data_IF_357451262507
#
_entry.id   IF_357451262507
#
_cell.length_a   1.000
_cell.length_b   1.000
_cell.length_c   1.000
_cell.angle_alpha   90.00
_cell.angle_beta   90.00
_cell.angle_gamma   90.00
#
_symmetry.space_group_name_H-M   'P 1'
#
loop_
_entity.id
_entity.type
_entity.pdbx_description
1 polymer ?
#
# COMPACT_ATOMS: atom_id res chain seq x y z
N UNK A 1 10.59 51.53 -34.21
CA UNK A 1 11.16 50.48 -34.54
C UNK A 1 11.57 49.81 -33.29
N UNK A 2 10.88 48.64 -33.20
CA UNK A 2 10.53 47.73 -32.01
C UNK A 2 11.75 46.60 -31.61
N UNK A 3 12.84 47.07 -30.98
CA UNK A 3 14.03 46.42 -31.01
C UNK A 3 13.53 44.66 -30.57
N UNK A 4 13.92 44.06 -31.10
CA UNK A 4 12.93 42.21 -31.03
C UNK A 4 13.60 41.50 -29.41
N UNK A 5 14.60 42.24 -29.15
CA UNK A 5 15.13 41.57 -28.10
C UNK A 5 14.41 41.84 -26.87
N UNK A 6 13.97 43.10 -26.53
CA UNK A 6 13.18 43.65 -25.21
C UNK A 6 11.61 42.40 -25.62
N UNK A 7 11.20 42.00 -26.80
CA UNK A 7 10.36 40.93 -26.77
C UNK A 7 10.54 39.44 -25.88
N UNK A 8 11.62 39.42 -26.00
CA UNK A 8 12.44 37.98 -25.65
C UNK A 8 12.44 37.83 -24.19
N UNK A 9 12.81 39.35 -23.93
CA UNK A 9 12.82 39.04 -21.92
C UNK A 9 11.64 39.44 -21.44
N UNK A 10 10.16 40.10 -21.92
CA UNK A 10 9.37 39.71 -21.29
C UNK A 10 8.24 38.91 -21.92
N UNK A 11 9.07 37.68 -22.46
CA UNK A 11 8.19 35.98 -22.97
C UNK A 11 9.20 35.63 -21.67
N UNK A 12 10.26 35.97 -21.17
CA UNK A 12 11.03 35.13 -19.90
C UNK A 12 10.31 35.62 -18.88
N UNK A 13 10.05 36.55 -18.55
CA UNK A 13 9.48 37.06 -17.15
C UNK A 13 7.91 36.45 -17.30
N UNK A 14 7.15 36.65 -18.25
CA UNK A 14 5.83 36.29 -18.03
C UNK A 14 6.44 34.69 -17.75
N UNK A 15 7.28 33.91 -18.41
CA UNK A 15 6.69 32.46 -18.11
C UNK A 15 7.53 32.37 -16.65
N UNK A 16 8.42 33.31 -16.13
CA UNK A 16 8.54 32.99 -14.58
C UNK A 16 7.90 33.08 -13.52
N UNK A 17 6.39 34.17 -13.76
CA UNK A 17 5.75 34.68 -13.20
C UNK A 17 4.44 33.53 -13.24
N UNK A 18 4.19 32.86 -14.54
CA UNK A 18 3.50 31.44 -14.22
C UNK A 18 3.62 30.26 -13.78
N UNK A 19 4.99 30.18 -13.45
CA UNK A 19 5.51 29.03 -11.89
C UNK A 19 5.27 29.12 -11.18
N UNK A 20 5.39 30.61 -10.57
CA UNK A 20 4.87 30.93 -9.10
C UNK A 20 3.62 30.26 -9.08
N UNK A 21 2.73 29.94 -9.03
CA UNK A 21 1.36 29.21 -8.88
C UNK A 21 1.31 29.04 -7.05
N UNK A 22 0.78 29.76 -6.69
CA UNK A 22 0.29 29.68 -5.05
C UNK A 22 0.70 28.43 -4.32
N UNK A 23 1.86 28.54 -3.53
CA UNK A 23 1.38 28.06 -2.39
C UNK A 23 0.91 28.77 -1.43
N UNK A 24 -0.42 28.21 -1.28
CA UNK A 24 -1.43 28.40 -0.39
C UNK A 24 -1.09 27.72 1.28
N UNK A 25 -0.56 28.42 1.57
CA UNK A 25 0.22 28.05 3.06
C UNK A 25 -1.58 28.33 4.15
N UNK A 26 -2.37 27.03 3.96
CA UNK A 26 -3.58 26.87 4.94
C UNK A 26 -2.74 26.55 5.88
N UNK A 27 -2.49 27.74 6.87
CA UNK A 27 -2.34 27.56 8.48
C UNK A 27 -3.19 26.99 9.10
N UNK A 28 -3.34 25.64 8.57
CA UNK A 28 -4.49 25.01 9.42
C UNK A 28 -4.17 24.89 11.25
N UNK A 29 -4.64 25.33 11.94
CA UNK A 29 -4.26 25.28 13.28
C UNK A 29 -4.25 23.95 13.39
N UNK A 30 -2.67 23.12 13.74
CA UNK A 30 -3.29 21.48 14.40
C UNK A 30 -3.87 21.68 15.45
N UNK A 31 -4.94 21.19 15.17
CA UNK A 31 -6.22 20.71 15.98
C UNK A 31 -5.33 19.65 17.16
N UNK A 32 -4.52 19.75 18.35
CA UNK A 32 -4.52 19.22 19.40
C UNK A 32 -5.44 18.15 19.78
N UNK A 33 -4.75 16.77 19.77
CA UNK A 33 -5.98 15.49 19.93
C UNK A 33 -6.68 15.86 21.09
N UNK A 34 -7.90 16.19 20.56
CA UNK A 34 -8.84 16.45 21.83
C UNK A 34 -9.91 17.30 22.34
N UNK A 35 -10.04 18.21 21.07
CA UNK A 35 -11.19 18.89 20.55
C UNK A 35 -12.53 19.01 19.56
N UNK A 36 -13.24 18.46 20.56
CA UNK A 36 -14.45 18.48 19.44
C UNK A 36 -14.80 19.75 19.25
N UNK A 37 -15.25 20.40 18.25
CA UNK A 37 -15.94 21.17 17.61
C UNK A 37 -17.70 21.19 17.77
N UNK A 38 -18.20 20.95 18.91
CA UNK A 38 -19.82 20.95 18.55
C UNK A 38 -20.30 22.06 17.70
N UNK A 39 -20.62 22.33 16.62
CA UNK A 39 -21.23 22.86 15.56
C UNK A 39 -21.40 22.12 14.07
N UNK A 40 -22.14 21.76 13.43
CA UNK A 40 -22.60 22.02 11.89
C UNK A 40 -22.20 20.65 11.20
N UNK A 41 -23.51 19.82 11.16
CA UNK A 41 -23.67 18.52 10.28
C UNK A 41 -22.87 17.69 10.13
N UNK A 42 -23.58 16.89 11.78
CA UNK A 42 -22.91 15.47 11.98
C UNK A 42 -23.62 14.77 10.95
N UNK A 43 -23.29 14.37 9.61
CA UNK A 43 -22.82 13.21 8.96
C UNK A 43 -22.02 11.98 9.68
N UNK A 44 -22.66 11.44 10.63
CA UNK A 44 -21.72 10.02 11.59
C UNK A 44 -20.55 10.08 10.34
N UNK A 45 -19.51 9.67 11.41
CA UNK A 45 -19.03 8.79 10.41
C UNK A 45 -19.07 7.10 10.53
N UNK A 46 -19.29 6.27 8.96
CA UNK A 46 -19.49 5.49 9.23
C UNK A 46 -18.80 4.27 9.43
N UNK A 47 -17.90 4.39 9.93
CA UNK A 47 -17.05 4.01 10.74
C UNK A 47 -16.57 3.75 12.26
N UNK A 48 -17.71 4.81 12.44
CA UNK A 48 -18.07 4.81 14.50
C UNK A 48 -19.42 4.44 14.53
N UNK A 49 -20.18 4.46 13.85
CA UNK A 49 -21.70 3.51 13.38
C UNK A 49 -21.23 2.28 14.19
N UNK A 50 -21.83 1.78 15.10
CA UNK A 50 -21.81 0.32 15.82
C UNK A 50 -20.61 0.41 16.42
N UNK A 51 -20.03 1.20 17.57
CA UNK A 51 -19.36 0.40 19.21
C UNK A 51 -19.86 -0.43 19.68
N UNK A 52 -20.56 -0.89 19.33
CA UNK A 52 -21.00 -2.11 19.45
C UNK A 52 -20.05 -3.20 19.83
N UNK A 53 -20.03 -4.05 20.53
CA UNK A 53 -18.78 -5.31 20.45
C UNK A 53 -18.00 -5.27 19.44
N UNK A 54 -16.50 -5.16 18.93
CA UNK A 54 -15.76 -5.87 17.81
C UNK A 54 -15.83 -7.40 18.19
N UNK A 55 -16.26 -7.41 17.48
CA UNK A 55 -16.17 -9.63 17.19
C UNK A 55 -15.31 -9.67 16.34
N UNK A 56 -14.64 -10.58 16.55
CA UNK A 56 -13.20 -10.96 15.42
C UNK A 56 -13.14 -12.29 14.86
N UNK A 57 -14.17 -11.80 13.51
CA UNK A 57 -14.33 -12.77 12.53
C UNK A 57 -13.67 -13.57 11.99
N UNK A 58 -12.34 -13.42 12.16
CA UNK A 58 -11.53 -14.42 11.40
C UNK A 58 -9.96 -13.33 11.84
N UNK A 59 -8.76 -14.01 11.54
CA UNK A 59 -7.21 -14.03 11.55
C UNK A 59 -6.33 -14.41 10.53
N UNK A 60 -5.64 -13.80 10.02
CA UNK A 60 -4.58 -13.91 9.00
C UNK A 60 -3.39 -13.42 9.24
N UNK A 61 -2.51 -14.34 9.56
CA UNK A 61 -0.93 -14.27 9.62
C UNK A 61 -0.57 -14.90 8.29
N UNK A 62 0.99 -13.81 7.47
CA UNK A 62 1.58 -14.37 6.23
C UNK A 62 3.07 -13.97 6.27
N UNK A 63 4.00 -14.96 6.10
CA UNK A 63 5.05 -14.57 5.94
C UNK A 63 6.23 -15.58 5.53
N UNK A 64 7.41 -14.80 5.34
CA UNK A 64 8.39 -15.40 5.22
C UNK A 64 8.61 -16.56 6.23
N UNK A 65 9.21 -18.30 5.84
CA UNK A 65 9.41 -19.35 7.16
C UNK A 65 11.09 -18.71 7.34
N UNK A 66 10.78 -18.59 8.24
CA UNK A 66 12.49 -18.61 8.59
C UNK A 66 13.22 -17.35 8.03
N UNK A 67 13.09 -16.18 7.87
CA UNK A 67 14.01 -15.00 7.33
C UNK A 67 15.42 -14.92 7.29
N UNK A 68 15.93 -14.78 6.54
CA UNK A 68 17.29 -14.31 6.94
C UNK A 68 17.56 -13.16 7.23
N UNK A 69 18.18 -12.64 7.90
CA UNK A 69 18.24 -11.41 8.93
C UNK A 69 19.44 -11.40 9.01
N UNK A 70 19.74 -9.63 9.24
CA UNK A 70 21.04 -8.82 9.40
C UNK A 70 21.33 -9.01 10.87
N UNK A 71 23.02 -8.25 11.11
CA UNK A 71 23.09 -8.12 12.48
C UNK A 71 22.28 -7.38 13.17
N UNK A 72 21.41 -6.48 12.61
CA UNK A 72 20.57 -5.86 13.72
C UNK A 72 19.35 -6.27 13.60
N UNK A 73 18.75 -7.30 12.88
CA UNK A 73 17.78 -8.57 13.38
C UNK A 73 16.37 -8.06 12.01
N UNK A 74 17.44 -7.40 11.06
CA UNK A 74 16.40 -6.26 9.97
C UNK A 74 16.43 -8.00 8.98
N UNK A 75 15.19 -8.02 8.06
CA UNK A 75 15.43 -8.75 7.08
C UNK A 75 15.96 -8.86 5.96
N UNK A 76 16.64 -9.80 5.36
CA UNK A 76 17.50 -9.38 3.91
C UNK A 76 16.66 -9.77 3.27
N UNK A 77 16.85 -9.22 1.94
CA UNK A 77 16.29 -9.44 0.61
C UNK A 77 16.45 -10.76 0.03
N UNK A 78 15.22 -11.34 0.06
CA UNK A 78 15.54 -12.69 -1.17
C UNK A 78 16.40 -12.87 -2.34
N UNK A 79 17.35 -13.18 -2.69
CA UNK A 79 18.35 -13.33 -3.67
C UNK A 79 17.91 -13.88 -4.90
N UNK A 80 17.28 -13.78 -6.11
CA UNK A 80 16.87 -14.22 -6.96
C UNK A 80 18.32 -14.46 -8.30
N UNK A 81 18.39 -15.48 -8.27
CA UNK A 81 19.10 -16.02 -9.44
C UNK A 81 19.03 -16.57 -10.73
N UNK A 82 17.82 -16.44 -11.27
CA UNK A 82 16.86 -16.37 -12.27
C UNK A 82 16.48 -17.88 -12.65
N UNK A 83 15.52 -17.58 -13.47
CA UNK A 83 14.71 -19.13 -13.31
C UNK A 83 13.45 -19.41 -12.65
N UNK A 84 13.09 -20.08 -11.81
CA UNK A 84 11.93 -20.65 -11.15
C UNK A 84 12.48 -19.98 -9.16
N UNK A 85 11.72 -18.99 -8.87
CA UNK A 85 11.55 -18.76 -7.79
C UNK A 85 11.00 -19.42 -6.53
N UNK A 86 11.48 -19.88 -5.68
CA UNK A 86 10.91 -20.26 -4.79
C UNK A 86 10.92 -19.92 -3.78
N UNK A 87 10.17 -19.40 -2.76
CA UNK A 87 9.81 -18.52 -1.55
C UNK A 87 8.69 -19.39 -0.46
N UNK A 88 9.50 -19.42 0.49
CA UNK A 88 9.82 -20.25 1.79
C UNK A 88 8.71 -19.53 2.19
N UNK A 89 7.44 -19.41 1.96
CA UNK A 89 6.26 -18.70 2.33
C UNK A 89 5.14 -19.23 3.26
N UNK A 90 4.51 -19.13 4.51
CA UNK A 90 3.46 -19.77 5.02
C UNK A 90 2.75 -18.82 5.40
N UNK A 91 1.12 -19.17 5.64
CA UNK A 91 -0.01 -18.44 5.51
C UNK A 91 -0.88 -19.39 6.46
N UNK A 92 -1.23 -18.45 7.71
CA UNK A 92 -2.32 -19.15 8.56
C UNK A 92 -3.25 -18.20 8.62
N UNK A 93 -4.82 -18.79 8.63
CA UNK A 93 -5.98 -18.25 8.47
C UNK A 93 -6.89 -19.06 9.21
N UNK A 94 -7.82 -17.85 9.85
CA UNK A 94 -8.86 -18.67 11.21
C UNK A 94 -10.35 -17.79 10.52
N UNK A 95 -11.24 -18.75 11.38
CA UNK A 95 -12.57 -17.72 11.08
C UNK A 95 -12.96 -17.41 9.39
N UNK A 96 -13.61 -16.27 9.00
CA UNK A 96 -14.20 -16.69 7.76
C UNK A 96 -12.82 -15.98 6.74
N UNK A 97 -11.61 -15.92 7.48
CA UNK A 97 -10.12 -15.18 6.52
C UNK A 97 -9.89 -16.27 5.91
N UNK A 98 -10.58 -17.80 5.77
CA UNK A 98 -9.66 -19.02 5.51
C UNK A 98 -9.87 -19.10 3.76
N UNK A 99 -10.47 -18.77 3.12
CA UNK A 99 -10.65 -18.49 1.75
C UNK A 99 -9.63 -17.28 1.09
N UNK A 100 -8.63 -17.35 1.24
CA UNK A 100 -7.76 -15.95 0.81
C UNK A 100 -6.58 -16.76 -0.14
N UNK A 101 -6.27 -15.87 -0.90
CA UNK A 101 -5.45 -16.34 -2.23
C UNK A 101 -4.13 -15.22 -2.38
N UNK A 102 -3.35 -15.62 -3.14
CA UNK A 102 -1.98 -15.08 -3.16
C UNK A 102 -2.18 -14.15 -4.60
N UNK A 103 -2.19 -13.04 -5.05
CA UNK A 103 -1.62 -12.97 -6.50
C UNK A 103 -0.17 -12.11 -6.75
N UNK A 104 0.76 -12.69 -7.76
CA UNK A 104 2.00 -12.76 -7.29
C UNK A 104 2.35 -12.03 -8.48
N UNK A 105 3.32 -10.66 -8.36
CA UNK A 105 3.46 -9.72 -9.73
C UNK A 105 4.89 -9.15 -9.74
N UNK A 106 5.74 -9.69 -10.98
CA UNK A 106 7.32 -9.14 -10.94
C UNK A 106 7.00 -8.33 -11.66
N UNK A 107 7.75 -7.22 -11.42
CA UNK A 107 7.69 -5.90 -12.42
C UNK A 107 6.17 -5.17 -13.13
N UNK A 108 4.81 -5.34 -11.89
CA UNK A 108 3.60 -5.24 -12.77
C UNK A 108 3.11 -6.14 -12.97
N UNK A 109 3.98 -7.16 -13.57
CA UNK A 109 3.74 -8.50 -14.39
C UNK A 109 3.08 -9.83 -13.57
N UNK A 110 1.80 -10.38 -13.71
CA UNK A 110 1.25 -11.04 -12.82
C UNK A 110 1.94 -12.45 -13.04
N UNK A 111 2.22 -13.36 -11.63
CA UNK A 111 3.12 -14.42 -12.00
C UNK A 111 1.57 -15.40 -11.67
N UNK A 112 2.51 -16.66 -12.49
CA UNK A 112 1.78 -17.99 -11.98
C UNK A 112 2.58 -18.35 -10.98
N UNK A 113 2.17 -19.13 -10.20
CA UNK A 113 2.64 -19.87 -9.38
C UNK A 113 2.09 -21.32 -8.53
N UNK A 114 3.19 -22.15 -8.08
CA UNK A 114 2.49 -23.37 -7.17
C UNK A 114 2.45 -23.72 -6.24
N UNK A 115 1.57 -24.30 -5.27
CA UNK A 115 1.99 -24.57 -3.82
C UNK A 115 3.06 -25.50 -3.33
N UNK A 116 4.26 -25.52 -2.91
CA UNK A 116 4.99 -27.42 -2.98
C UNK A 116 3.94 -28.21 -2.07
N UNK A 117 3.41 -28.08 -1.58
CA UNK A 117 2.64 -28.97 -0.51
C UNK A 117 1.30 -29.44 -1.12
N UNK A 118 1.02 -29.34 -2.25
CA UNK A 118 -0.18 -29.77 -3.43
C UNK A 118 0.30 -30.00 -4.64
N UNK A 119 -0.46 -31.14 -4.86
CA UNK A 119 0.05 -31.59 -6.29
C UNK A 119 -0.63 -30.67 -7.33
N UNK A 120 -0.68 -29.22 -7.12
CA UNK A 120 -1.25 -28.08 -7.85
C UNK A 120 -0.43 -27.47 -9.35
N UNK A 121 -1.07 -27.44 -10.53
CA UNK A 121 -0.75 -26.85 -11.67
C UNK A 121 -0.43 -25.42 -11.07
N UNK A 122 0.31 -24.71 -11.96
CA UNK A 122 0.48 -23.34 -11.99
C UNK A 122 -0.68 -22.54 -11.76
N UNK A 123 -0.96 -21.74 -11.19
CA UNK A 123 -2.41 -20.96 -11.47
C UNK A 123 -1.88 -19.66 -10.93
N UNK A 124 -2.90 -18.64 -11.25
CA UNK A 124 -2.70 -16.93 -11.06
C UNK A 124 -3.03 -16.88 -9.46
N UNK A 125 -3.80 -17.50 -9.21
CA UNK A 125 -4.61 -17.53 -7.21
C UNK A 125 -5.20 -18.71 -7.18
N UNK A 126 -4.63 -19.45 -6.42
CA UNK A 126 -4.86 -20.52 -5.20
C UNK A 126 -5.35 -19.99 -4.54
N UNK A 127 -6.69 -20.73 -4.10
CA UNK A 127 -7.60 -20.40 -3.09
C UNK A 127 -6.92 -21.33 -1.87
N UNK A 128 -6.47 -20.76 -0.57
CA UNK A 128 -5.58 -21.46 0.45
C UNK A 128 -6.50 -22.40 1.29
N UNK A 129 -5.87 -23.70 1.25
CA UNK A 129 -5.98 -24.79 2.23
C UNK A 129 -5.68 -24.31 3.30
N UNK A 130 -6.27 -23.30 4.64
CA UNK A 130 -5.81 -23.66 5.54
C UNK A 130 -5.22 -24.76 6.32
N UNK A 131 -4.50 -25.63 6.17
CA UNK A 131 -4.09 -26.32 7.49
C UNK A 131 -4.42 -26.31 8.71
N UNK A 132 -5.40 -26.70 9.43
CA UNK A 132 -5.41 -26.79 10.87
C UNK A 132 -4.43 -27.39 11.51
#
# INVERSE_FOLDING_TARGET
>A
MFQPWLIRWGFCLLIVMLAAGCAHTSSSPTPAAGQSNASGNANPNPFEAGKEERVILGDLGHGLVNPDRDENGDMRPLRYNGGELTIPYAVNASGKAKNVGFLVFIDGIPQPYKMNTTDTSYAYAHVGVGAG
#
